data_IF_937082158687
#
_entry.id   IF_937082158687
#
_cell.length_a   1.000
_cell.length_b   1.000
_cell.length_c   1.000
_cell.angle_alpha   90.00
_cell.angle_beta   90.00
_cell.angle_gamma   90.00
#
_symmetry.space_group_name_H-M   'P 1'
#
loop_
_entity.id
_entity.type
_entity.pdbx_description
1 polymer ?
#
# COMPACT_ATOMS: atom_id res chain seq x y z
N UNK A 1 0.06 6.17 1.75
CA UNK A 1 -0.74 5.35 2.01
C UNK A 1 -0.71 3.66 1.18
N UNK A 2 -0.40 2.53 1.72
CA UNK A 2 -0.38 1.42 1.59
C UNK A 2 -1.46 0.50 0.40
N UNK A 3 -1.28 0.14 -0.65
CA UNK A 3 -2.44 -0.37 -1.51
C UNK A 3 -2.04 -1.72 -2.15
N UNK A 4 -3.00 -2.95 -1.61
CA UNK A 4 -2.51 -4.27 -2.38
C UNK A 4 -3.68 -4.52 -3.07
N UNK A 5 -3.77 -4.90 -4.34
CA UNK A 5 -4.85 -5.76 -5.20
C UNK A 5 -4.06 -6.08 -6.47
N UNK A 6 -4.82 -6.65 -6.71
CA UNK A 6 -4.72 -7.52 -8.42
C UNK A 6 -5.53 -7.04 -9.54
N UNK A 7 -6.31 -5.81 -8.98
CA UNK A 7 -7.19 -5.26 -10.39
C UNK A 7 -6.73 -3.93 -10.69
N UNK A 8 -6.32 -4.13 -12.31
CA UNK A 8 -5.57 -2.53 -12.66
C UNK A 8 -6.61 -1.44 -12.28
N UNK A 9 -8.05 -1.61 -12.86
CA UNK A 9 -8.88 -0.73 -12.53
C UNK A 9 -9.06 0.02 -11.36
N UNK A 10 -8.74 -0.76 -10.23
CA UNK A 10 -9.41 -0.94 -8.75
C UNK A 10 -8.17 -0.03 -8.55
N UNK A 11 -6.86 -0.23 -8.57
CA UNK A 11 -5.70 0.65 -8.67
C UNK A 11 -5.57 1.93 -9.03
N UNK A 12 -6.22 2.17 -10.28
CA UNK A 12 -6.03 3.13 -10.53
C UNK A 12 -7.36 4.06 -9.73
N UNK A 13 -8.27 3.67 -9.74
CA UNK A 13 -9.38 4.41 -9.07
C UNK A 13 -9.54 4.54 -7.79
N UNK A 14 -8.79 3.56 -6.62
CA UNK A 14 -8.06 4.06 -5.66
C UNK A 14 -6.71 5.31 -5.10
N UNK A 15 -5.65 4.51 -6.05
CA UNK A 15 -4.96 5.78 -6.43
C UNK A 15 -5.04 7.04 -6.84
N UNK A 16 -6.28 7.60 -7.78
CA UNK A 16 -6.93 8.63 -7.81
C UNK A 16 -7.21 9.17 -6.33
N UNK A 17 -8.31 8.94 -6.04
CA UNK A 17 -8.76 9.11 -4.84
C UNK A 17 -7.86 9.42 -3.75
N UNK A 18 -6.89 8.72 -3.50
CA UNK A 18 -5.54 8.84 -2.33
C UNK A 18 -5.44 10.27 -3.20
N UNK A 19 -4.38 10.38 -3.89
CA UNK A 19 -3.85 12.03 -4.13
C UNK A 19 -4.90 13.35 -3.69
N UNK A 20 -6.18 12.77 -4.56
CA UNK A 20 -7.27 13.87 -4.08
C UNK A 20 -7.40 14.13 -3.11
N UNK A 21 -7.32 13.37 -1.98
CA UNK A 21 -7.62 13.80 -0.73
C UNK A 21 -6.32 14.09 0.31
N UNK A 22 -4.97 14.27 -0.61
CA UNK A 22 -3.85 14.71 -0.29
C UNK A 22 -2.42 13.63 0.34
N UNK A 23 -2.79 12.52 0.36
CA UNK A 23 -2.03 11.50 0.08
C UNK A 23 -1.24 10.89 -0.98
N UNK A 24 -0.28 10.16 -0.49
CA UNK A 24 0.83 9.31 -1.71
C UNK A 24 0.42 8.09 -1.66
N UNK A 25 -0.61 7.13 -2.73
CA UNK A 25 -0.78 5.57 -2.97
C UNK A 25 1.06 5.17 -3.06
N UNK A 26 1.39 4.03 -2.28
CA UNK A 26 2.06 3.08 -2.64
C UNK A 26 1.64 1.89 -2.50
N UNK A 27 1.40 1.49 -3.93
CA UNK A 27 1.43 -0.17 -4.32
C UNK A 27 2.22 -0.53 -4.01
N UNK A 28 2.17 -1.79 -3.04
CA UNK A 28 2.76 -2.70 -2.03
C UNK A 28 3.00 -4.50 -2.52
N UNK A 29 1.92 -4.39 -3.50
CA UNK A 29 1.74 -6.07 -4.06
C UNK A 29 0.66 -6.30 -4.72
N UNK A 30 0.24 -7.52 -4.97
CA UNK A 30 -1.10 -7.98 -5.01
C UNK A 30 -1.76 -8.35 -3.74
N UNK A 31 -3.47 -8.96 -4.27
CA UNK A 31 -4.20 -8.78 -3.28
C UNK A 31 -4.11 -10.15 -1.46
N UNK A 32 -2.80 -10.36 -1.77
CA UNK A 32 -2.33 -11.60 -0.98
C UNK A 32 -1.38 -10.50 -0.53
N UNK A 33 -0.79 -9.42 -0.12
CA UNK A 33 -0.04 -8.63 0.20
C UNK A 33 -0.71 -7.64 1.53
N UNK A 34 -2.25 -7.55 1.34
CA UNK A 34 -3.06 -7.27 2.26
C UNK A 34 -2.79 -7.38 3.57
N UNK A 35 -2.20 -8.96 3.87
CA UNK A 35 -2.04 -9.18 5.18
C UNK A 35 -0.63 -8.58 6.20
N UNK A 36 -0.08 -7.80 4.94
CA UNK A 36 0.88 -6.96 5.68
C UNK A 36 0.68 -5.57 5.93
N UNK A 37 -1.21 -4.97 6.18
CA UNK A 37 -1.76 -4.34 6.18
C UNK A 37 -2.17 -3.68 7.40
N UNK A 38 -2.19 -5.03 8.20
CA UNK A 38 -3.52 -5.07 9.62
C UNK A 38 -2.75 -4.51 10.48
N UNK A 39 -3.36 -3.98 11.65
CA UNK A 39 -2.88 -3.45 12.90
C UNK A 39 -1.61 -4.81 13.40
N UNK A 40 -0.67 -4.57 13.83
CA UNK A 40 0.44 -5.68 14.06
C UNK A 40 1.31 -6.07 13.16
N UNK A 41 1.05 -5.95 11.95
CA UNK A 41 1.87 -6.37 11.02
C UNK A 41 2.78 -5.03 10.65
N UNK A 42 4.04 -5.84 9.65
CA UNK A 42 4.85 -4.66 9.40
C UNK A 42 4.81 -3.31 8.59
N UNK A 43 3.30 -3.08 8.06
CA UNK A 43 3.19 -1.59 7.53
C UNK A 43 1.97 -1.02 8.07
N UNK A 44 1.76 -1.76 9.29
CA UNK A 44 0.88 -1.11 10.05
C UNK A 44 1.01 0.03 10.72
N UNK A 45 0.14 1.39 11.31
CA UNK A 45 0.61 2.62 11.44
C UNK A 45 0.89 3.29 10.23
N UNK A 46 1.50 4.45 11.20
CA UNK A 46 2.15 5.73 9.96
C UNK A 46 3.39 5.73 9.65
N UNK A 47 3.19 6.19 8.30
CA UNK A 47 4.56 5.65 7.57
C UNK A 47 4.80 6.57 6.98
N UNK A 48 6.26 7.06 6.16
CA UNK A 48 6.23 7.76 4.75
C UNK A 48 6.14 7.24 3.57
N UNK A 49 5.53 7.83 2.99
CA UNK A 49 5.76 6.95 1.76
C UNK A 49 6.97 6.07 0.76
N UNK A 50 8.11 6.60 1.58
CA UNK A 50 9.31 6.17 1.61
C UNK A 50 9.49 5.28 2.26
N UNK A 51 9.43 4.83 3.43
CA UNK A 51 9.06 4.19 4.49
C UNK A 51 8.52 2.91 3.91
N UNK A 52 7.23 3.39 3.66
CA UNK A 52 6.40 2.02 3.18
C UNK A 52 6.97 1.66 2.02
N UNK A 53 7.95 1.98 0.81
CA UNK A 53 8.22 0.95 -0.12
C UNK A 53 9.42 0.32 -0.08
N UNK A 54 10.47 0.95 1.08
CA UNK A 54 11.31 0.54 1.66
C UNK A 54 10.94 -1.29 2.20
N UNK A 55 10.12 -0.98 3.58
CA UNK A 55 9.76 -2.17 4.14
C UNK A 55 8.83 -3.19 3.38
N UNK A 56 8.08 -2.47 2.46
CA UNK A 56 7.45 -3.48 1.34
C UNK A 56 8.26 -4.25 0.23
N UNK A 57 9.50 -3.52 -0.10
CA UNK A 57 10.59 -4.40 -0.83
C UNK A 57 11.36 -5.55 0.16
N UNK A 58 11.16 -5.27 1.58
CA UNK A 58 11.76 -6.43 2.25
C UNK A 58 11.02 -7.59 2.90
N UNK A 59 9.50 -7.36 2.50
CA UNK A 59 8.85 -8.70 2.66
C UNK A 59 8.78 -9.44 1.43
N UNK A 60 8.60 -11.11 1.99
CA UNK A 60 8.47 -11.70 0.91
C UNK A 60 7.28 -11.95 0.29
N UNK A 61 6.83 -12.60 -1.02
CA UNK A 61 5.33 -12.30 -1.53
C UNK A 61 4.56 -13.25 -0.51
#
# INVERSE_FOLDING_TARGET
>A
MPIAADDKKAIEVASRLIREIGYEPVLVGGLAAGKNLVPGSPLAGEHTPEEVRTLAASLKP
#
